data_IF_055889800325
#
_entry.id   IF_055889800325
#
_cell.length_a   1.000
_cell.length_b   1.000
_cell.length_c   1.000
_cell.angle_alpha   90.00
_cell.angle_beta   90.00
_cell.angle_gamma   90.00
#
_symmetry.space_group_name_H-M   'P 1'
#
loop_
_entity.id
_entity.type
_entity.pdbx_description
1 polymer ?
#
# COMPACT_ATOMS: atom_id res chain seq x y z
N UNK A 1 60.74 35.80 46.54
CA UNK A 1 59.73 35.17 46.73
C UNK A 1 58.76 35.59 46.18
N UNK A 2 58.80 34.63 45.04
CA UNK A 2 57.93 35.03 43.72
C UNK A 2 57.78 34.01 42.97
N UNK A 3 58.19 32.93 42.20
CA UNK A 3 58.21 31.83 41.17
C UNK A 3 57.43 30.64 41.30
N UNK A 4 56.86 30.67 42.14
CA UNK A 4 56.27 29.30 42.57
C UNK A 4 54.67 29.53 42.22
N UNK A 5 53.71 30.89 42.54
CA UNK A 5 53.04 31.14 42.28
C UNK A 5 52.31 31.23 40.57
N UNK A 6 52.93 31.57 39.90
CA UNK A 6 52.78 31.56 38.26
C UNK A 6 52.38 30.25 37.72
N UNK A 7 53.64 29.49 37.76
CA UNK A 7 52.94 28.32 37.08
C UNK A 7 51.79 27.52 37.13
N UNK A 8 51.59 27.52 38.40
CA UNK A 8 50.09 26.77 38.85
C UNK A 8 49.24 27.71 38.45
N UNK A 9 48.88 28.81 38.47
CA UNK A 9 48.03 29.54 37.48
C UNK A 9 47.67 29.17 36.52
N UNK A 10 48.95 29.24 35.27
CA UNK A 10 48.89 28.86 33.92
C UNK A 10 48.79 27.30 33.83
N UNK A 11 48.85 26.47 34.56
CA UNK A 11 48.62 24.75 34.53
C UNK A 11 46.87 25.16 34.57
N UNK A 12 46.62 25.56 35.90
CA UNK A 12 44.64 25.78 36.28
C UNK A 12 44.21 26.11 34.99
N UNK A 13 44.63 27.08 34.34
CA UNK A 13 43.45 27.77 33.43
C UNK A 13 43.69 27.04 32.16
N UNK A 14 44.96 26.17 32.03
CA UNK A 14 45.18 24.93 30.66
C UNK A 14 44.01 23.80 31.22
N UNK A 15 43.72 23.50 31.94
CA UNK A 15 43.24 22.16 32.61
C UNK A 15 41.52 23.36 32.70
N UNK A 16 41.41 24.28 32.47
CA UNK A 16 39.72 24.64 32.38
C UNK A 16 39.24 24.78 31.24
N UNK A 17 40.44 25.26 30.79
CA UNK A 17 40.32 25.37 28.80
C UNK A 17 40.17 24.57 28.22
N UNK A 18 40.80 22.97 28.41
CA UNK A 18 40.62 21.67 28.32
C UNK A 18 39.56 20.76 28.38
N UNK A 19 38.87 21.37 29.97
CA UNK A 19 37.67 20.97 30.04
C UNK A 19 36.47 21.57 29.63
N UNK A 20 36.61 22.95 29.21
CA UNK A 20 35.29 23.36 28.38
C UNK A 20 35.36 23.23 26.87
N UNK A 21 36.37 22.78 26.19
CA UNK A 21 36.46 22.20 24.73
C UNK A 21 36.05 20.95 24.83
N UNK A 22 35.95 19.88 25.98
CA UNK A 22 35.02 18.72 26.34
C UNK A 22 33.40 18.48 26.07
N UNK A 23 33.01 19.60 26.59
CA UNK A 23 31.53 19.79 26.90
C UNK A 23 30.42 21.01 26.21
N UNK A 24 31.53 20.93 24.37
CA UNK A 24 31.17 20.97 23.08
C UNK A 24 30.48 19.89 21.96
N UNK A 25 30.68 19.04 22.95
CA UNK A 25 30.52 17.64 22.01
C UNK A 25 29.34 17.06 22.13
N UNK A 26 28.45 17.34 22.76
CA UNK A 26 26.80 16.91 22.90
C UNK A 26 25.66 17.09 21.98
N UNK A 27 26.57 16.73 20.29
CA UNK A 27 25.57 17.71 19.56
C UNK A 27 24.49 16.12 19.41
N UNK A 28 23.30 15.88 19.35
CA UNK A 28 22.51 15.54 19.15
C UNK A 28 22.50 14.40 18.25
N UNK A 29 22.83 12.97 18.12
CA UNK A 29 22.90 11.60 17.35
C UNK A 29 21.76 11.94 16.36
N UNK A 30 22.00 12.59 15.49
CA UNK A 30 21.35 12.50 14.05
C UNK A 30 21.80 10.81 13.62
N UNK A 31 20.99 10.08 13.36
CA UNK A 31 21.20 8.86 12.71
C UNK A 31 21.57 8.66 11.65
N UNK A 32 22.63 9.03 11.44
CA UNK A 32 23.40 8.97 10.44
C UNK A 32 23.57 7.66 9.59
N UNK A 33 22.22 6.76 8.71
CA UNK A 33 22.10 5.71 7.98
C UNK A 33 23.23 5.02 7.73
N UNK A 34 23.49 3.76 8.40
CA UNK A 34 24.75 3.11 8.37
C UNK A 34 24.38 2.74 6.88
N UNK A 35 25.31 3.03 6.22
CA UNK A 35 25.73 2.22 4.66
C UNK A 35 26.91 1.44 4.38
N UNK A 36 26.73 0.32 5.30
CA UNK A 36 27.83 -1.00 5.28
C UNK A 36 27.39 -2.01 4.44
N UNK A 37 27.95 -1.93 2.94
CA UNK A 37 27.73 -2.89 2.04
C UNK A 37 27.51 -4.07 2.25
N UNK A 38 27.03 -5.10 2.62
CA UNK A 38 27.26 -6.05 1.92
C UNK A 38 26.49 -6.42 0.78
N UNK A 39 27.52 -6.45 -0.13
CA UNK A 39 26.68 -6.48 -1.42
C UNK A 39 26.91 -8.04 -1.94
N UNK A 40 25.35 -8.57 -1.97
CA UNK A 40 24.66 -9.79 -2.24
C UNK A 40 23.94 -9.64 -3.81
N UNK A 41 24.52 -9.96 -4.80
CA UNK A 41 24.74 -9.93 -5.94
C UNK A 41 23.03 -10.43 -6.47
N UNK A 42 21.97 -9.45 -6.37
CA UNK A 42 20.61 -9.50 -6.93
C UNK A 42 20.48 -7.39 -7.33
N UNK A 43 20.43 -7.59 -8.30
CA UNK A 43 19.34 -5.90 -9.27
C UNK A 43 18.45 -6.27 -8.48
N UNK A 44 17.87 -4.90 -7.75
CA UNK A 44 16.83 -4.29 -7.75
C UNK A 44 16.90 -3.15 -6.34
N UNK A 45 16.94 -2.00 -7.15
CA UNK A 45 17.06 -0.75 -6.35
C UNK A 45 16.31 -0.13 -5.26
N UNK A 46 15.84 -1.02 -3.58
CA UNK A 46 14.74 -0.55 -3.24
C UNK A 46 15.63 -1.13 -1.77
N UNK A 47 16.08 -0.10 -0.64
CA UNK A 47 16.88 -0.65 0.35
C UNK A 47 15.72 -1.02 1.62
N UNK A 48 14.72 -1.78 1.41
CA UNK A 48 13.65 -2.23 2.37
C UNK A 48 14.63 -1.92 4.31
N UNK A 49 14.05 -1.18 4.69
CA UNK A 49 14.14 -0.73 6.38
C UNK A 49 14.85 -2.28 7.06
N UNK A 50 13.84 -2.88 6.87
CA UNK A 50 13.37 -4.28 7.46
C UNK A 50 13.36 -5.45 6.35
N UNK A 51 13.44 -7.09 6.70
CA UNK A 51 13.81 -7.78 5.66
C UNK A 51 12.41 -8.82 6.03
N UNK A 52 12.03 -8.76 4.50
CA UNK A 52 10.35 -9.48 4.35
C UNK A 52 9.91 -10.24 5.85
N UNK A 53 8.79 -10.24 6.35
CA UNK A 53 7.94 -10.21 7.11
C UNK A 53 7.33 -10.83 7.44
N UNK A 54 6.50 -12.30 7.17
CA UNK A 54 5.94 -12.71 7.51
C UNK A 54 4.77 -12.29 8.67
N UNK A 55 3.40 -11.46 8.38
CA UNK A 55 2.57 -11.11 9.25
C UNK A 55 0.99 -12.10 9.22
N UNK A 56 0.16 -12.10 10.23
CA UNK A 56 -0.84 -12.65 10.11
C UNK A 56 -1.83 -11.84 9.48
N UNK A 57 -2.83 -12.14 8.55
CA UNK A 57 -3.83 -11.70 8.08
C UNK A 57 -5.13 -11.13 9.03
N UNK A 58 -5.10 -9.99 9.14
CA UNK A 58 -6.43 -9.60 10.37
C UNK A 58 -7.55 -9.42 10.13
N UNK A 59 -8.90 -10.13 10.58
CA UNK A 59 -9.91 -9.99 10.47
C UNK A 59 -11.03 -8.60 9.87
N UNK A 60 -10.55 -7.39 10.55
CA UNK A 60 -9.92 -5.85 9.96
C UNK A 60 -9.80 -5.48 8.12
N UNK A 61 -8.86 -6.46 7.92
CA UNK A 61 -8.44 -6.64 6.28
C UNK A 61 -9.95 -7.25 5.41
N UNK A 62 -10.91 -6.54 5.41
CA UNK A 62 -12.12 -7.11 4.39
C UNK A 62 -12.20 -8.14 3.90
N UNK A 63 -11.09 -7.47 2.87
CA UNK A 63 -10.64 -8.11 1.31
C UNK A 63 -10.14 -9.08 1.49
N UNK A 64 -9.46 -9.78 2.02
CA UNK A 64 -8.59 -10.47 2.03
C UNK A 64 -8.38 -11.33 3.33
N UNK A 65 -9.14 -11.35 4.77
CA UNK A 65 -9.27 -12.43 5.46
C UNK A 65 -10.24 -13.57 5.11
N UNK A 66 -9.55 -14.45 5.29
CA UNK A 66 -10.05 -15.92 5.19
C UNK A 66 -10.25 -16.66 3.16
N UNK A 67 -9.31 -15.97 2.50
CA UNK A 67 -9.03 -15.72 1.24
C UNK A 67 -8.38 -17.42 0.85
N UNK A 68 -8.44 -18.43 1.77
CA UNK A 68 -7.87 -19.59 1.71
C UNK A 68 -6.44 -19.29 2.07
N UNK A 69 -5.61 -19.02 2.45
CA UNK A 69 -4.50 -18.82 3.65
C UNK A 69 -4.19 -17.39 4.71
N UNK A 70 -3.75 -17.37 5.81
CA UNK A 70 -3.95 -16.76 6.70
C UNK A 70 -2.09 -15.83 6.96
N UNK A 71 -1.57 -16.02 6.48
CA UNK A 71 -0.43 -15.37 6.58
C UNK A 71 -0.04 -14.56 5.23
N UNK A 72 0.38 -13.09 4.99
CA UNK A 72 1.18 -12.59 4.13
C UNK A 72 2.75 -11.98 4.36
N UNK A 73 3.04 -11.59 3.54
CA UNK A 73 4.38 -10.93 3.68
C UNK A 73 4.14 -9.04 3.48
N UNK A 74 5.22 -8.42 4.43
CA UNK A 74 5.32 -7.07 4.19
C UNK A 74 6.70 -7.20 3.57
N UNK A 75 7.50 -6.38 2.97
CA UNK A 75 6.28 -4.91 2.23
C UNK A 75 5.55 -6.16 1.31
N UNK A 76 4.59 -5.40 1.01
CA UNK A 76 3.25 -6.19 -0.21
C UNK A 76 4.01 -5.71 -1.52
N UNK A 77 3.33 -6.17 -2.26
CA UNK A 77 3.79 -6.07 -3.85
C UNK A 77 3.66 -4.60 -4.21
N UNK A 78 2.64 -3.65 -3.72
CA UNK A 78 2.27 -2.62 -3.69
C UNK A 78 3.27 -1.42 -2.68
N UNK A 79 4.43 -2.15 -2.10
CA UNK A 79 5.14 -1.05 -1.42
C UNK A 79 4.50 -1.10 -0.21
N UNK A 80 3.73 -1.26 0.93
CA UNK A 80 3.38 -1.45 2.34
C UNK A 80 3.87 -1.94 3.30
N UNK A 81 4.89 -1.37 3.61
CA UNK A 81 5.58 -1.79 4.56
C UNK A 81 4.95 -2.20 6.18
N UNK A 82 4.04 -1.06 6.61
CA UNK A 82 3.22 -1.30 7.57
C UNK A 82 1.49 -2.20 7.01
N UNK A 83 0.92 -2.93 8.39
CA UNK A 83 -0.55 -3.44 8.21
C UNK A 83 -1.67 -2.07 8.14
N UNK A 84 -0.71 -1.27 8.91
CA UNK A 84 -1.63 -0.03 8.54
C UNK A 84 -2.14 0.57 7.13
N UNK A 85 -0.98 1.08 6.73
CA UNK A 85 -1.23 1.33 5.09
C UNK A 85 -1.73 0.29 4.23
N UNK A 86 -1.51 -1.01 4.26
CA UNK A 86 -2.13 -2.15 3.49
C UNK A 86 -3.88 -1.73 4.35
N UNK A 87 -4.25 -1.78 4.74
CA UNK A 87 -5.69 -1.80 5.39
C UNK A 87 -5.88 -0.17 5.18
N UNK A 88 -5.63 0.51 5.07
CA UNK A 88 -6.17 1.93 4.69
C UNK A 88 -6.42 2.44 3.56
N UNK A 89 -5.53 1.33 2.82
CA UNK A 89 -5.57 1.76 1.07
C UNK A 89 -6.31 0.64 0.40
N UNK A 90 -6.39 -0.66 1.15
CA UNK A 90 -7.42 -1.77 0.87
C UNK A 90 -8.34 -1.46 1.04
N UNK A 91 -8.92 -0.97 2.08
CA UNK A 91 -10.36 -0.45 2.31
C UNK A 91 -11.12 0.40 1.37
N UNK A 92 -10.54 1.05 0.62
CA UNK A 92 -10.99 2.00 -0.62
C UNK A 92 -11.34 1.25 -1.70
N UNK A 93 -11.09 -0.26 -2.15
CA UNK A 93 -11.39 -0.85 -2.82
C UNK A 93 -12.81 -1.86 -2.94
N UNK A 94 -13.41 -2.21 -1.35
CA UNK A 94 -14.06 -2.81 -0.80
C UNK A 94 -15.74 -2.27 -1.54
N UNK A 95 -16.24 -0.86 -1.50
CA UNK A 95 -17.00 -0.88 -2.59
C UNK A 95 -17.14 -1.22 -4.15
N UNK A 96 -15.80 -1.34 -4.24
CA UNK A 96 -15.82 -2.04 -5.84
C UNK A 96 -15.73 -2.90 -5.70
N UNK A 97 -15.51 -4.13 -4.57
CA UNK A 97 -15.42 -5.71 -4.35
C UNK A 97 -16.76 -5.81 -4.13
N UNK A 98 -17.96 -5.22 -3.46
CA UNK A 98 -19.67 -5.53 -2.99
C UNK A 98 -20.35 -4.98 -4.59
N UNK A 99 -19.56 -4.49 -5.55
CA UNK A 99 -20.71 -4.56 -6.98
C UNK A 99 -20.03 -5.65 -7.23
N UNK A 100 -19.20 -6.58 -7.11
CA UNK A 100 -19.47 -7.88 -7.55
C UNK A 100 -19.25 -7.87 -9.51
N UNK A 101 -18.36 -6.67 -10.00
CA UNK A 101 -18.15 -6.68 -11.59
C UNK A 101 -17.69 -7.58 -12.02
N UNK A 102 -16.59 -8.56 -11.42
CA UNK A 102 -15.99 -9.85 -12.00
C UNK A 102 -15.62 -10.67 -10.83
N UNK A 103 -15.59 -12.24 -10.50
CA UNK A 103 -15.54 -13.02 -9.84
C UNK A 103 -14.27 -13.12 -9.27
N UNK A 104 -12.91 -12.73 -10.33
CA UNK A 104 -11.43 -12.44 -9.69
C UNK A 104 -10.97 -11.27 -9.77
N UNK A 105 -11.99 -10.25 -9.20
CA UNK A 105 -11.50 -9.15 -8.53
C UNK A 105 -11.43 -9.21 -7.05
N UNK A 106 -11.48 -10.10 -5.78
CA UNK A 106 -10.87 -10.45 -5.17
C UNK A 106 -9.60 -11.23 -5.00
N UNK A 107 -9.45 -12.00 -5.72
CA UNK A 107 -7.79 -12.81 -5.79
C UNK A 107 -7.11 -11.58 -6.15
N UNK A 108 -7.20 -11.20 -7.42
CA UNK A 108 -6.67 -10.09 -7.83
C UNK A 108 -6.06 -9.26 -7.24
N UNK A 109 -6.77 -8.68 -6.51
CA UNK A 109 -6.28 -7.43 -5.25
C UNK A 109 -5.38 -8.11 -3.77
N UNK A 110 -6.29 -9.05 -3.68
CA UNK A 110 -5.23 -9.69 -2.51
C UNK A 110 -3.53 -9.96 -2.91
N UNK A 111 -3.67 -10.86 -4.22
CA UNK A 111 -2.26 -11.36 -4.50
C UNK A 111 -1.28 -9.92 -4.12
N UNK A 112 -1.91 -8.87 -4.37
CA UNK A 112 -1.23 -7.18 -4.49
C UNK A 112 -1.28 -6.92 -2.89
N UNK A 113 -2.33 -6.81 -2.15
CA UNK A 113 -2.71 -6.38 -1.29
C UNK A 113 -1.73 -6.98 0.11
N UNK A 114 -2.04 -8.76 -0.24
CA UNK A 114 -1.86 -9.27 0.76
C UNK A 114 -0.99 -10.76 0.12
N UNK A 115 -0.06 -10.72 -0.31
CA UNK A 115 0.82 -11.49 -0.86
C UNK A 115 0.94 -12.66 -0.06
N UNK A 116 0.60 -14.15 -1.07
CA UNK A 116 0.88 -15.37 0.47
C UNK A 116 2.57 -15.16 0.56
N UNK A 117 2.55 -15.37 2.26
CA UNK A 117 4.01 -15.61 2.82
C UNK A 117 4.92 -16.77 2.10
N UNK A 118 5.59 -16.41 1.25
CA UNK A 118 6.44 -17.45 0.17
C UNK A 118 7.73 -16.77 -0.30
N UNK A 119 8.95 -17.63 -0.41
CA UNK A 119 10.55 -16.76 -0.47
C UNK A 119 10.59 -15.89 -1.60
N UNK A 120 9.81 -16.32 -2.31
CA UNK A 120 9.79 -15.40 -3.56
C UNK A 120 8.01 -14.94 -4.27
N UNK A 121 7.82 -13.62 -4.42
CA UNK A 121 6.73 -13.06 -4.55
C UNK A 121 6.39 -13.79 -6.12
N UNK A 122 5.09 -13.61 -6.11
CA UNK A 122 3.72 -14.43 -7.46
C UNK A 122 3.27 -13.41 -7.82
N UNK A 123 3.20 -12.39 -8.64
CA UNK A 123 2.39 -11.98 -9.52
C UNK A 123 1.31 -12.00 -9.83
N UNK A 124 0.39 -11.22 -9.87
CA UNK A 124 -1.29 -11.61 -11.10
C UNK A 124 -0.44 -12.16 -12.27
N UNK A 125 -1.51 -12.82 -12.90
CA UNK A 125 -1.30 -13.00 -14.56
C UNK A 125 -1.47 -11.80 -15.08
N UNK A 126 -0.93 -10.90 -16.74
CA UNK A 126 -1.10 -10.10 -16.97
C UNK A 126 -2.67 -9.80 -17.47
N UNK A 127 -3.38 -11.31 -17.67
CA UNK A 127 -4.53 -11.62 -18.39
C UNK A 127 -6.23 -11.28 -17.36
N UNK A 128 -5.22 -12.01 -16.04
CA UNK A 128 -6.21 -11.81 -15.07
C UNK A 128 -6.63 -10.18 -14.83
N UNK A 129 -5.34 -9.30 -14.83
CA UNK A 129 -5.07 -7.82 -14.57
C UNK A 129 -5.97 -7.37 -15.47
N UNK A 130 -6.26 -7.87 -16.71
CA UNK A 130 -6.85 -7.39 -17.86
C UNK A 130 -8.12 -7.32 -18.10
N UNK A 131 -8.84 -8.49 -17.43
CA UNK A 131 -10.03 -9.08 -17.72
C UNK A 131 -10.79 -8.19 -16.21
N UNK A 132 -9.78 -8.62 -15.10
CA UNK A 132 -10.97 -7.74 -13.89
C UNK A 132 -11.01 -6.74 -14.19
N UNK A 133 -9.96 -5.68 -14.93
CA UNK A 133 -9.70 -4.09 -15.22
C UNK A 133 -11.09 -3.66 -16.08
N UNK A 134 -10.98 -4.49 -17.04
CA UNK A 134 -12.29 -4.84 -18.60
C UNK A 134 -13.49 -4.71 -17.92
N UNK A 135 -14.04 -5.19 -17.30
CA UNK A 135 -15.40 -5.75 -16.18
C UNK A 135 -15.58 -4.20 -15.02
N UNK A 136 -14.52 -4.09 -14.21
CA UNK A 136 -14.71 -3.18 -13.13
C UNK A 136 -14.43 -1.72 -13.48
N UNK A 137 -13.58 -1.52 -14.21
CA UNK A 137 -13.29 -0.36 -14.43
C UNK A 137 -14.65 1.02 -15.36
N UNK A 138 -15.03 0.15 -16.21
CA UNK A 138 -16.73 1.17 -16.21
C UNK A 138 -17.49 1.66 -15.15
N UNK A 139 -17.59 0.62 -14.09
CA UNK A 139 -17.90 0.95 -12.77
C UNK A 139 -17.48 2.11 -12.16
N UNK A 140 -15.96 1.85 -12.05
CA UNK A 140 -14.75 3.26 -11.33
C UNK A 140 -15.30 4.68 -11.74
N UNK A 141 -15.27 4.37 -13.67
CA UNK A 141 -15.79 5.89 -13.91
C UNK A 141 -16.74 6.11 -13.77
N UNK A 142 -18.02 5.65 -13.79
CA UNK A 142 -19.10 6.32 -13.32
C UNK A 142 -19.32 6.77 -11.93
N UNK A 143 -18.54 6.35 -11.01
CA UNK A 143 -18.02 7.58 -9.99
C UNK A 143 -16.94 8.21 -10.08
N UNK A 144 -16.38 8.79 -11.39
CA UNK A 144 -15.22 9.76 -11.42
C UNK A 144 -14.13 8.92 -10.88
N UNK A 145 -13.73 7.23 -10.84
CA UNK A 145 -12.12 6.97 -10.62
C UNK A 145 -12.01 6.07 -12.02
N UNK A 146 -10.68 6.13 -12.19
CA UNK A 146 -9.68 5.66 -12.79
C UNK A 146 -8.96 4.12 -12.67
N UNK A 147 -8.67 3.45 -13.53
CA UNK A 147 -7.76 2.17 -13.06
C UNK A 147 -6.51 3.34 -12.48
N UNK A 148 -6.14 3.03 -11.86
CA UNK A 148 -4.73 3.71 -11.00
C UNK A 148 -3.57 3.00 -11.57
N UNK A 149 -2.49 3.62 -11.71
CA UNK A 149 -1.32 3.51 -11.48
C UNK A 149 -0.73 1.98 -11.35
N UNK A 150 -0.95 1.77 -9.92
CA UNK A 150 -0.11 0.81 -8.97
C UNK A 150 -1.02 -0.46 -9.86
N UNK A 151 -1.97 -0.28 -10.18
CA UNK A 151 -2.79 -2.00 -11.06
C UNK A 151 -2.38 -2.02 -12.00
N UNK A 152 -1.99 -1.00 -13.44
CA UNK A 152 -1.29 -1.30 -14.76
C UNK A 152 -1.12 -2.49 -14.83
N UNK A 153 -2.05 -3.26 -15.70
CA UNK A 153 -1.94 -4.65 -16.02
C UNK A 153 -0.27 -4.95 -16.97
N UNK A 154 0.43 -4.09 -17.61
CA UNK A 154 1.51 -3.81 -18.40
C UNK A 154 2.76 -4.45 -17.49
N UNK A 155 2.50 -4.19 -15.60
CA UNK A 155 3.21 -4.32 -14.76
C UNK A 155 3.39 -6.15 -14.41
N UNK A 156 2.55 -6.57 -14.52
CA UNK A 156 2.58 -8.02 -14.69
C UNK A 156 2.72 -8.85 -15.41
N UNK A 157 3.52 -10.12 -15.72
CA UNK A 157 4.11 -11.11 -16.13
C UNK A 157 2.65 -11.94 -17.28
N UNK A 158 3.27 -11.82 -18.72
CA UNK A 158 2.55 -12.63 -19.25
C UNK A 158 2.87 -13.96 -19.32
N UNK A 159 4.36 -14.54 -19.41
CA UNK A 159 4.71 -15.57 -19.77
C UNK A 159 5.25 -16.74 -18.81
N UNK A 160 5.03 -16.01 -17.55
CA UNK A 160 6.43 -16.49 -16.19
C UNK A 160 4.93 -17.20 -15.42
N UNK A 161 5.42 -17.86 -14.50
CA UNK A 161 4.56 -18.18 -13.57
C UNK A 161 3.74 -16.73 -12.27
N UNK A 162 2.50 -17.37 -12.64
CA UNK A 162 1.84 -16.38 -12.15
C UNK A 162 0.62 -16.55 -11.13
N UNK A 163 -0.59 -16.17 -10.86
CA UNK A 163 -1.34 -16.65 -10.32
C UNK A 163 -2.63 -16.20 -10.75
N UNK A 164 -3.45 -16.92 -11.74
CA UNK A 164 -4.58 -17.19 -12.40
C UNK A 164 -5.92 -17.58 -11.71
N UNK A 165 -6.86 -17.50 -12.12
CA UNK A 165 -7.87 -17.86 -11.60
C UNK A 165 -8.68 -18.85 -13.12
N UNK A 166 -8.62 -20.66 -12.17
CA UNK A 166 -9.39 -21.08 -13.39
C UNK A 166 -11.06 -20.81 -13.28
N UNK A 167 -11.19 -20.07 -14.39
CA UNK A 167 -12.87 -20.44 -14.79
C UNK A 167 -13.01 -21.55 -14.56
N UNK A 168 -14.57 -21.76 -13.64
CA UNK A 168 -15.18 -22.87 -14.02
C UNK A 168 -16.13 -22.49 -15.14
N UNK A 169 -15.33 -23.64 -16.38
CA UNK A 169 -15.76 -23.82 -17.33
C UNK A 169 -16.75 -22.70 -18.28
N UNK A 170 -15.76 -22.08 -19.10
CA UNK A 170 -16.38 -21.01 -19.82
C UNK A 170 -17.71 -21.91 -21.02
N UNK A 171 -18.57 -22.04 -20.37
CA UNK A 171 -20.00 -22.37 -21.77
C UNK A 171 -21.01 -21.69 -21.54
N UNK A 172 -20.76 -20.71 -20.21
CA UNK A 172 -22.15 -19.50 -20.25
C UNK A 172 -21.49 -18.66 -20.54
N UNK A 173 -21.96 -17.21 -21.53
CA UNK A 173 -21.66 -15.98 -21.24
C UNK A 173 -22.99 -15.87 -20.19
N UNK A 174 -22.36 -15.58 -19.51
CA UNK A 174 -22.72 -14.84 -17.96
C UNK A 174 -22.95 -13.02 -18.89
N UNK A 175 -24.15 -12.97 -19.14
CA UNK A 175 -24.90 -11.74 -19.75
C UNK A 175 -24.39 -10.87 -18.91
N UNK A 176 -24.11 -9.41 -19.16
CA UNK A 176 -23.81 -8.62 -18.16
C UNK A 176 -25.52 -8.45 -17.50
N UNK A 177 -25.88 -8.85 -16.63
CA UNK A 177 -26.41 -8.10 -15.86
C UNK A 177 -26.58 -6.82 -15.88
N UNK A 178 -27.20 -6.88 -16.74
CA UNK A 178 -26.93 -5.05 -16.29
C UNK A 178 -27.36 -4.71 -15.05
N UNK A 179 -26.49 -4.45 -14.33
CA UNK A 179 -27.15 -3.69 -12.47
C UNK A 179 -27.72 -2.06 -13.18
N UNK A 180 -28.75 -2.18 -12.62
CA UNK A 180 -29.79 -0.87 -12.57
C UNK A 180 -28.59 0.14 -12.46
N UNK A 181 -27.57 0.90 -13.52
CA UNK A 181 -27.01 1.96 -12.67
C UNK A 181 -28.19 2.83 -12.84
N UNK A 182 -28.91 3.35 -11.61
CA UNK A 182 -29.45 4.35 -11.47
C UNK A 182 -28.91 5.58 -12.28
N UNK A 183 -29.76 6.13 -13.76
CA UNK A 183 -29.65 7.28 -14.41
C UNK A 183 -29.21 8.27 -14.00
N UNK A 184 -28.75 9.11 -14.78
CA UNK A 184 -28.09 10.21 -14.06
C UNK A 184 -29.64 11.39 -13.36
N UNK A 185 -29.37 12.31 -12.85
CA UNK A 185 -30.60 12.77 -12.02
C UNK A 185 -30.59 14.02 -13.05
N UNK A 186 -31.24 13.81 -14.06
CA UNK A 186 -31.83 15.03 -15.26
C UNK A 186 -33.03 15.49 -14.08
N UNK A 187 -32.89 16.19 -13.26
CA UNK A 187 -33.68 17.26 -12.60
C UNK A 187 -33.49 18.34 -13.34
N UNK A 188 -34.08 18.81 -13.98
CA UNK A 188 -34.50 20.71 -14.36
C UNK A 188 -34.39 21.30 -13.00
N UNK A 189 -34.28 22.20 -12.80
CA UNK A 189 -33.64 23.07 -12.06
C UNK A 189 -35.17 23.69 -11.06
N UNK A 190 -36.22 22.83 -11.26
CA UNK A 190 -37.82 23.50 -10.72
C UNK A 190 -37.43 23.18 -9.00
N UNK A 191 -37.63 24.20 -8.54
CA UNK A 191 -37.81 24.44 -7.43
C UNK A 191 -38.69 23.31 -6.47
N UNK A 192 -39.70 22.88 -7.24
CA UNK A 192 -40.38 21.66 -6.87
C UNK A 192 -40.36 20.38 -6.93
N UNK A 193 -39.86 20.17 -7.90
CA UNK A 193 -38.80 19.20 -7.71
C UNK A 193 -38.01 18.87 -6.86
N UNK A 194 -37.11 20.00 -6.48
CA UNK A 194 -35.68 19.98 -5.23
C UNK A 194 -36.75 19.46 -4.12
N UNK A 195 -37.63 20.53 -3.66
CA UNK A 195 -38.62 20.24 -2.40
C UNK A 195 -38.71 19.35 -2.01
N UNK A 196 -39.69 18.31 -3.13
CA UNK A 196 -40.59 16.68 -3.08
C UNK A 196 -39.43 16.02 -3.15
N UNK A 197 -38.23 15.96 -3.41
CA UNK A 197 -36.49 15.33 -3.30
C UNK A 197 -36.64 15.53 -2.06
N UNK A 198 -36.51 16.83 -1.23
CA UNK A 198 -36.03 16.65 0.01
C UNK A 198 -36.90 16.09 1.16
N UNK A 199 -38.33 16.58 0.78
CA UNK A 199 -39.33 15.76 1.63
C UNK A 199 -39.03 14.21 1.60
N UNK A 200 -38.67 13.48 0.26
CA UNK A 200 -39.17 12.18 0.52
C UNK A 200 -37.34 11.41 0.35
N UNK A 201 -36.67 12.55 0.76
CA UNK A 201 -35.13 11.36 1.53
C UNK A 201 -35.69 11.76 3.25
N UNK A 202 -35.47 10.90 3.65
CA UNK A 202 -35.42 10.72 5.13
C UNK A 202 -34.23 10.50 5.33
N UNK A 203 -33.86 11.92 6.27
CA UNK A 203 -32.54 12.48 6.75
C UNK A 203 -32.28 12.25 7.95
#
# INVERSE_FOLDING_TARGET
QGAKGQSQKFSAMILIWTFGLLACSMANEYDYVSFQSDIGSYQSGRFYTKPPQCVNIPEDLRLCHNVGYNKMVLPNLLDHETMAEVKQQASSWVPLWNKNCHAGLQVFLCSLFAPVCLDRPIFPCRWLCESVRDACEPIMRYFGFYWPEMLKCDKFPQNDVCIAMTSPNATEPTKPQGTAVCPPCDNEMKMDAILEHLCASEF
#
